data_IF_837804970025
#
_entry.id   IF_837804970025
#
_cell.length_a   1.000
_cell.length_b   1.000
_cell.length_c   1.000
_cell.angle_alpha   90.00
_cell.angle_beta   90.00
_cell.angle_gamma   90.00
#
_symmetry.space_group_name_H-M   'P 1'
#
loop_
_entity.id
_entity.type
_entity.pdbx_description
1 polymer ?
#
# COMPACT_ATOMS: atom_id res chain seq x y z
N UNK A 1 -14.51 20.32 8.28
CA UNK A 1 -13.35 19.79 8.78
C UNK A 1 -13.05 18.14 8.87
N UNK A 2 -11.87 17.77 9.76
CA UNK A 2 -12.58 15.98 10.08
C UNK A 2 -13.64 15.74 10.97
N UNK A 3 -13.38 16.74 11.99
CA UNK A 3 -14.99 16.67 13.00
C UNK A 3 -16.24 16.27 12.39
N UNK A 4 -16.16 17.00 11.14
CA UNK A 4 -17.68 17.55 10.97
C UNK A 4 -17.63 15.93 9.99
N UNK A 5 -17.01 15.67 9.11
CA UNK A 5 -17.09 14.53 8.50
C UNK A 5 -17.19 13.37 9.62
N UNK A 6 -16.37 12.67 10.80
CA UNK A 6 -17.10 12.58 11.49
C UNK A 6 -18.43 12.55 12.70
N UNK A 7 -18.83 13.72 12.30
CA UNK A 7 -20.04 13.31 13.25
C UNK A 7 -21.20 13.21 11.84
N UNK A 8 -21.30 13.60 10.73
CA UNK A 8 -21.28 13.00 9.14
C UNK A 8 -21.78 11.37 9.70
N UNK A 9 -20.56 11.10 9.71
CA UNK A 9 -20.80 9.67 9.61
C UNK A 9 -21.29 8.93 10.76
N UNK A 10 -21.21 9.34 12.17
CA UNK A 10 -22.01 8.55 13.16
C UNK A 10 -23.20 9.21 13.04
N UNK A 11 -23.89 10.61 12.51
CA UNK A 11 -25.13 10.60 12.31
C UNK A 11 -25.77 9.60 11.42
N UNK A 12 -25.26 9.52 10.31
CA UNK A 12 -25.27 8.53 9.26
C UNK A 12 -25.94 7.27 9.54
N UNK A 13 -25.02 6.65 10.47
CA UNK A 13 -24.99 5.27 11.01
C UNK A 13 -26.17 4.87 11.82
N UNK A 14 -26.61 6.22 13.10
CA UNK A 14 -27.36 6.45 13.52
C UNK A 14 -29.03 6.30 12.94
N UNK A 15 -28.64 7.56 11.78
CA UNK A 15 -29.96 7.33 11.06
C UNK A 15 -30.52 6.15 10.49
N UNK A 16 -29.51 5.50 10.33
CA UNK A 16 -30.00 4.08 9.29
C UNK A 16 -29.79 2.84 10.70
N UNK A 17 -30.91 3.11 11.79
CA UNK A 17 -30.49 2.00 12.67
C UNK A 17 -29.15 1.36 13.45
N UNK A 18 -28.26 1.53 12.93
CA UNK A 18 -26.96 0.94 13.14
C UNK A 18 -26.31 1.37 14.36
N UNK A 19 -26.29 0.05 15.57
CA UNK A 19 -25.77 0.35 16.83
C UNK A 19 -24.36 0.74 17.25
N UNK A 20 -24.04 1.95 17.14
CA UNK A 20 -23.29 2.19 17.31
C UNK A 20 -21.66 1.71 17.98
N UNK A 21 -21.94 0.98 18.93
CA UNK A 21 -21.09 -0.21 19.73
C UNK A 21 -20.77 -1.47 18.39
N UNK A 22 -21.93 -1.74 17.68
CA UNK A 22 -21.01 -2.50 16.61
C UNK A 22 -20.21 -2.09 15.74
N UNK A 23 -19.75 -0.85 15.51
CA UNK A 23 -18.69 -0.35 14.62
C UNK A 23 -17.52 -0.85 15.13
N UNK A 24 -17.15 -1.87 14.45
CA UNK A 24 -15.51 -2.55 14.81
C UNK A 24 -14.67 -2.08 13.88
N UNK A 25 -14.63 -2.05 12.77
CA UNK A 25 -14.01 -1.70 11.83
C UNK A 25 -13.92 -0.43 10.81
N UNK A 26 -13.42 0.65 10.52
CA UNK A 26 -13.62 1.88 9.64
C UNK A 26 -12.46 1.69 8.72
N UNK A 27 -12.69 2.27 7.09
CA UNK A 27 -12.28 2.11 6.22
C UNK A 27 -11.63 3.35 6.02
N UNK A 28 -10.72 3.60 4.91
CA UNK A 28 -10.61 5.31 4.70
C UNK A 28 -9.18 5.20 3.67
N UNK A 29 -8.64 6.07 2.36
CA UNK A 29 -7.31 6.14 2.58
C UNK A 29 -6.60 6.70 3.66
N UNK A 30 -5.55 6.53 3.06
CA UNK A 30 -4.14 6.96 3.94
C UNK A 30 -3.98 8.22 4.33
N UNK A 31 -4.89 9.51 3.86
CA UNK A 31 -4.86 11.02 3.88
C UNK A 31 -4.63 11.12 5.59
N UNK A 32 -3.91 12.49 5.62
CA UNK A 32 -3.54 12.72 7.15
C UNK A 32 -5.08 13.13 7.60
N UNK A 33 -5.91 13.64 6.63
CA UNK A 33 -7.25 14.13 6.73
C UNK A 33 -8.08 12.87 8.06
N UNK A 34 -7.88 12.21 7.39
CA UNK A 34 -8.65 10.59 7.58
C UNK A 34 -7.79 9.94 9.02
N UNK A 35 -6.27 9.67 8.81
CA UNK A 35 -5.77 8.84 9.22
C UNK A 35 -4.90 10.10 10.31
N UNK A 36 -5.13 10.89 10.66
CA UNK A 36 -4.06 12.17 11.33
C UNK A 36 -4.32 11.32 13.04
N UNK A 37 -3.58 11.26 13.96
CA UNK A 37 -3.38 10.82 15.17
C UNK A 37 -3.73 11.72 16.54
N UNK A 38 -4.12 12.91 16.09
CA UNK A 38 -4.72 13.71 17.04
C UNK A 38 -6.09 14.49 16.59
N UNK A 39 -6.07 14.90 15.06
CA UNK A 39 -7.52 15.40 14.04
C UNK A 39 -8.04 14.62 13.54
N UNK A 40 -7.01 13.15 13.02
CA UNK A 40 -7.76 12.85 12.02
C UNK A 40 -8.88 12.01 12.01
N UNK A 41 -10.36 11.59 11.08
CA UNK A 41 -11.80 11.72 11.11
C UNK A 41 -11.52 10.15 11.68
N UNK A 42 -10.80 9.24 11.90
CA UNK A 42 -11.09 8.18 12.72
C UNK A 42 -10.78 8.17 14.22
N UNK A 43 -9.43 9.56 14.42
CA UNK A 43 -9.01 9.97 15.97
C UNK A 43 -10.31 9.92 16.32
N UNK A 44 -11.27 11.18 15.77
CA UNK A 44 -12.39 11.75 16.35
C UNK A 44 -13.80 11.10 16.52
N UNK A 45 -13.73 9.68 15.23
CA UNK A 45 -15.11 8.85 15.77
C UNK A 45 -14.42 8.01 17.01
N UNK A 46 -13.06 7.35 17.44
CA UNK A 46 -12.54 6.73 18.74
C UNK A 46 -13.50 7.34 19.46
N UNK A 47 -12.68 8.70 20.05
CA UNK A 47 -13.19 9.51 20.68
C UNK A 47 -14.77 9.39 21.46
N UNK A 48 -15.71 10.05 20.11
CA UNK A 48 -16.88 9.48 20.55
C UNK A 48 -17.41 8.62 20.82
N UNK A 49 -17.12 7.23 20.37
CA UNK A 49 -17.30 6.33 20.65
C UNK A 49 -16.71 4.93 21.65
N UNK A 50 -15.61 6.14 22.35
CA UNK A 50 -15.04 5.62 23.85
C UNK A 50 -14.22 4.40 23.51
N UNK A 51 -13.58 4.21 22.64
CA UNK A 51 -12.87 2.54 21.86
C UNK A 51 -12.25 3.18 20.49
N UNK A 52 -11.01 1.87 20.73
CA UNK A 52 -10.46 2.08 19.63
C UNK A 52 -11.18 1.08 18.74
N UNK A 53 -11.34 1.54 17.46
CA UNK A 53 -11.82 1.00 15.73
C UNK A 53 -10.13 0.05 15.15
N UNK A 54 -10.71 -0.71 14.75
CA UNK A 54 -10.19 -1.59 13.93
C UNK A 54 -9.81 -0.79 12.21
N UNK A 55 -8.24 0.27 12.11
CA UNK A 55 -8.25 0.63 11.08
C UNK A 55 -7.98 -0.06 9.78
N UNK A 56 -8.66 0.00 8.84
CA UNK A 56 -8.87 -0.56 7.45
C UNK A 56 -8.39 0.84 6.62
N UNK A 57 -7.61 0.76 6.19
CA UNK A 57 -6.97 2.09 5.26
C UNK A 57 -6.72 1.71 4.04
N UNK A 58 -6.09 2.43 3.26
CA UNK A 58 -5.83 1.71 1.88
C UNK A 58 -4.39 1.45 1.54
N UNK A 59 -4.56 -0.05 1.45
CA UNK A 59 -3.06 -0.41 0.62
C UNK A 59 -2.76 0.15 -0.77
N UNK A 60 -3.21 -0.12 -1.23
CA UNK A 60 -3.03 0.73 -2.92
C UNK A 60 -2.41 2.17 -2.73
N UNK A 61 -3.15 3.05 -1.91
CA UNK A 61 -3.17 4.53 -1.07
C UNK A 61 -1.58 4.32 -0.60
N UNK A 62 -1.11 3.30 0.16
CA UNK A 62 0.59 2.93 0.45
C UNK A 62 1.19 2.53 -0.41
N UNK A 63 0.67 1.79 -1.63
CA UNK A 63 1.75 1.47 -2.37
C UNK A 63 2.17 2.75 -3.96
N UNK A 64 1.08 3.48 -3.84
CA UNK A 64 1.43 4.95 -4.52
C UNK A 64 1.96 5.89 -3.98
N UNK A 65 2.46 5.93 -2.44
CA UNK A 65 2.90 6.72 -1.70
C UNK A 65 4.53 6.52 -2.28
N UNK A 66 4.91 4.88 -2.50
CA UNK A 66 6.62 4.62 -2.75
C UNK A 66 6.95 5.54 -4.09
N UNK A 67 5.64 5.27 -4.98
CA UNK A 67 6.20 5.78 -6.36
C UNK A 67 6.17 7.39 -6.40
N UNK A 68 5.04 7.72 -5.73
CA UNK A 68 5.06 9.38 -5.43
C UNK A 68 6.22 9.98 -5.26
N UNK A 69 6.85 9.52 -4.17
CA UNK A 69 7.95 10.05 -3.25
C UNK A 69 9.21 10.03 -3.95
N UNK A 70 9.44 8.87 -4.65
CA UNK A 70 10.76 8.71 -5.37
C UNK A 70 11.01 9.16 -6.96
N UNK A 71 9.29 9.41 -7.48
CA UNK A 71 9.05 10.42 -8.75
C UNK A 71 9.76 12.01 -7.89
N UNK A 72 9.17 12.02 -7.06
CA UNK A 72 8.81 14.11 -6.57
C UNK A 72 10.58 13.86 -6.07
N UNK A 73 11.15 12.85 -5.70
CA UNK A 73 12.84 13.26 -5.33
C UNK A 73 13.49 13.04 -6.53
N UNK A 74 13.11 12.54 -7.31
CA UNK A 74 14.13 12.43 -8.64
C UNK A 74 13.77 13.52 -9.47
N UNK A 75 12.38 14.28 -9.90
CA UNK A 75 11.79 15.13 -10.66
C UNK A 75 12.04 16.63 -10.04
N UNK A 76 12.28 17.06 -8.82
CA UNK A 76 12.68 17.97 -8.13
C UNK A 76 10.94 18.11 -7.45
N UNK A 77 10.53 18.60 -6.31
CA UNK A 77 9.55 18.78 -5.34
C UNK A 77 8.53 19.34 -6.05
N UNK A 78 7.48 19.45 -6.42
CA UNK A 78 6.48 20.56 -6.73
C UNK A 78 6.54 21.46 -5.72
N UNK A 79 6.75 23.04 -6.01
CA UNK A 79 7.04 24.60 -5.31
C UNK A 79 5.34 25.30 -5.38
N UNK A 80 4.49 23.86 -5.32
CA UNK A 80 3.24 24.49 -4.50
C UNK A 80 2.04 23.60 -5.39
N UNK A 81 0.73 24.13 -5.78
CA UNK A 81 -0.97 23.60 -6.33
C UNK A 81 -0.14 23.45 -7.90
N UNK A 82 0.97 23.88 -8.42
CA UNK A 82 1.05 23.57 -9.99
C UNK A 82 1.44 21.90 -10.32
N UNK A 83 1.55 22.00 -11.34
CA UNK A 83 1.68 20.78 -12.70
C UNK A 83 3.20 20.24 -12.31
N UNK A 84 3.67 19.27 -12.55
CA UNK A 84 4.97 18.86 -12.47
C UNK A 84 5.90 19.67 -12.69
N UNK A 85 7.26 20.24 -12.19
CA UNK A 85 7.85 21.60 -12.06
C UNK A 85 9.44 21.61 -13.05
N UNK A 86 9.16 19.57 -12.63
CA UNK A 86 10.78 19.18 -13.15
C UNK A 86 10.68 18.69 -14.54
N UNK A 87 12.14 18.28 -15.33
CA UNK A 87 12.53 17.47 -16.56
C UNK A 87 11.19 16.49 -16.03
N UNK A 88 11.14 15.71 -16.01
CA UNK A 88 10.63 13.99 -16.46
C UNK A 88 8.94 14.16 -16.16
N UNK A 89 8.71 15.26 -14.92
CA UNK A 89 7.33 15.12 -14.81
C UNK A 89 6.62 16.70 -16.19
N UNK A 90 7.47 17.21 -17.00
CA UNK A 90 7.38 18.89 -17.95
C UNK A 90 6.86 17.47 -18.61
N UNK A 91 7.62 16.70 -19.06
CA UNK A 91 7.46 15.83 -20.36
C UNK A 91 5.90 14.86 -20.35
N UNK A 92 5.83 14.25 -19.13
CA UNK A 92 5.00 13.17 -18.82
C UNK A 92 3.24 14.45 -19.43
N UNK A 93 3.56 15.54 -19.39
CA UNK A 93 2.61 16.56 -19.51
C UNK A 93 2.33 16.81 -20.54
N UNK A 94 3.56 16.96 -21.30
CA UNK A 94 3.20 17.81 -23.48
C UNK A 94 3.64 16.45 -24.42
N UNK A 95 3.97 15.24 -23.32
CA UNK A 95 4.39 14.43 -24.76
C UNK A 95 3.78 13.23 -25.00
N UNK A 96 2.32 13.14 -25.20
CA UNK A 96 1.97 11.99 -25.35
C UNK A 96 1.66 11.48 -26.25
N UNK A 97 1.59 11.72 -27.43
CA UNK A 97 1.97 11.28 -28.37
C UNK A 97 3.45 10.94 -29.54
N UNK A 98 4.20 10.78 -28.34
CA UNK A 98 5.77 10.45 -28.88
C UNK A 98 5.71 9.29 -29.73
N UNK A 99 6.33 8.89 -31.14
CA UNK A 99 6.63 7.72 -31.62
C UNK A 99 7.09 6.83 -30.98
N UNK A 100 7.31 5.19 -30.79
CA UNK A 100 8.40 4.35 -30.06
C UNK A 100 9.05 4.35 -31.23
N UNK A 101 10.54 4.36 -29.81
CA UNK A 101 12.13 4.50 -30.85
C UNK A 101 13.15 2.90 -30.18
N UNK A 102 13.87 3.00 -30.58
CA UNK A 102 14.77 1.86 -30.33
C UNK A 102 15.26 2.25 -28.40
N UNK A 103 14.39 1.48 -27.37
CA UNK A 103 14.70 1.79 -26.25
C UNK A 103 15.31 0.62 -25.61
N UNK A 104 16.17 0.87 -24.53
CA UNK A 104 16.43 -0.17 -23.54
C UNK A 104 15.97 -1.36 -22.63
N UNK A 105 15.89 -2.18 -23.03
CA UNK A 105 14.95 -3.23 -22.21
C UNK A 105 15.46 -3.80 -20.83
N UNK A 106 14.66 -4.11 -19.97
CA UNK A 106 15.30 -3.95 -18.54
C UNK A 106 14.34 -5.55 -18.07
N UNK A 107 15.61 -6.35 -17.80
CA UNK A 107 15.07 -7.73 -17.29
C UNK A 107 14.72 -7.69 -16.06
N UNK A 108 13.34 -8.13 -15.70
CA UNK A 108 12.06 -8.45 -14.53
C UNK A 108 11.52 -9.28 -14.83
N UNK A 109 10.83 -9.72 -13.32
CA UNK A 109 9.99 -10.77 -14.11
C UNK A 109 8.81 -10.22 -13.56
N UNK A 110 8.11 -10.07 -14.41
CA UNK A 110 6.25 -9.83 -14.27
C UNK A 110 5.87 -10.87 -13.42
N UNK A 111 5.01 -10.09 -12.39
CA UNK A 111 3.97 -11.05 -11.75
C UNK A 111 2.47 -11.63 -12.56
N UNK A 112 2.36 -12.83 -12.38
CA UNK A 112 1.20 -13.58 -13.46
C UNK A 112 0.08 -13.04 -12.24
N UNK A 113 -1.35 -12.18 -13.28
CA UNK A 113 -2.70 -12.12 -12.70
C UNK A 113 -3.51 -12.53 -13.94
N UNK A 114 -4.51 -12.95 -13.37
CA UNK A 114 -5.63 -12.86 -14.44
C UNK A 114 -6.10 -11.29 -14.91
N UNK A 115 -6.51 -11.88 -16.00
CA UNK A 115 -6.18 -10.05 -16.58
C UNK A 115 -7.68 -9.73 -16.30
N UNK A 116 -8.25 -10.49 -16.09
CA UNK A 116 -10.00 -10.19 -15.32
C UNK A 116 -10.43 -9.83 -14.54
N UNK A 117 -9.28 -9.49 -13.66
CA UNK A 117 -9.21 -9.06 -12.29
C UNK A 117 -8.68 -7.92 -12.51
N UNK A 118 -7.60 -6.96 -13.91
CA UNK A 118 -7.54 -5.77 -13.82
C UNK A 118 -8.49 -4.76 -14.52
N UNK A 119 -8.31 -3.35 -13.81
CA UNK A 119 -9.21 -2.24 -14.61
C UNK A 119 -8.36 -2.18 -16.46
N UNK A 120 -8.85 -1.38 -17.33
CA UNK A 120 -8.04 -1.61 -18.60
C UNK A 120 -6.75 -0.94 -18.40
N UNK A 121 -6.94 0.11 -17.44
CA UNK A 121 -5.46 0.68 -16.65
C UNK A 121 -4.32 0.20 -16.07
N UNK A 122 -4.91 -1.10 -15.02
CA UNK A 122 -4.05 -1.53 -15.41
C UNK A 122 -3.24 -3.06 -15.85
N UNK A 123 -4.10 -3.38 -16.50
CA UNK A 123 -3.88 -4.30 -18.10
C UNK A 123 -3.16 -3.40 -18.47
N UNK A 124 -2.69 -2.16 -19.02
CA UNK A 124 -2.06 -1.01 -19.72
C UNK A 124 -0.76 -1.25 -19.02
N UNK A 125 -0.60 -1.14 -17.65
CA UNK A 125 0.19 -0.99 -16.51
C UNK A 125 1.10 -2.41 -17.36
N UNK A 126 0.67 -3.20 -17.10
CA UNK A 126 1.16 -5.18 -17.08
C UNK A 126 1.55 -4.85 -18.88
N UNK A 127 0.65 -5.01 -19.29
CA UNK A 127 1.10 -5.31 -21.11
C UNK A 127 2.04 -3.48 -21.61
N UNK A 128 2.31 -2.69 -20.97
CA UNK A 128 3.69 -1.92 -20.91
C UNK A 128 5.38 -2.37 -20.60
N UNK A 129 4.60 -2.90 -18.93
CA UNK A 129 5.82 -3.66 -18.10
C UNK A 129 6.02 -4.55 -18.82
N UNK A 130 5.51 -5.67 -20.08
CA UNK A 130 5.85 -6.89 -20.78
C UNK A 130 6.90 -6.14 -21.62
N UNK A 131 6.73 -4.97 -22.25
CA UNK A 131 7.37 -4.44 -23.76
C UNK A 131 8.48 -3.94 -23.43
N UNK A 132 8.46 -3.24 -22.33
CA UNK A 132 9.89 -3.14 -21.63
C UNK A 132 10.98 -4.12 -21.22
N UNK A 133 10.62 -5.08 -20.50
CA UNK A 133 11.08 -6.44 -20.58
C UNK A 133 11.63 -6.88 -21.33
N UNK A 134 11.09 -7.08 -22.28
CA UNK A 134 11.25 -7.86 -23.76
C UNK A 134 11.67 -7.19 -24.84
N UNK A 135 11.73 -5.52 -24.37
CA UNK A 135 12.91 -4.79 -25.94
C UNK A 135 11.60 -4.59 -26.55
N UNK A 136 10.44 -5.28 -26.64
CA UNK A 136 9.93 -5.27 -28.26
C UNK A 136 8.38 -4.46 -27.66
N UNK A 137 7.93 -3.60 -28.37
CA UNK A 137 6.70 -2.57 -28.06
C UNK A 137 5.92 -3.21 -29.32
N UNK A 138 4.27 -3.64 -28.44
CA UNK A 138 3.35 -4.11 -29.87
C UNK A 138 2.32 -2.66 -30.02
N UNK A 139 2.32 -2.06 -31.39
CA UNK A 139 1.68 -1.51 -31.63
C UNK A 139 0.61 -0.51 -30.98
N UNK A 140 -0.30 -1.05 -30.45
CA UNK A 140 -1.47 -1.07 -29.94
C UNK A 140 -1.32 0.14 -28.41
N UNK A 141 -0.02 -0.20 -27.98
CA UNK A 141 0.47 0.39 -26.88
C UNK A 141 1.16 1.65 -27.11
N UNK A 142 1.12 1.98 -28.16
CA UNK A 142 2.07 3.50 -29.07
C UNK A 142 0.51 3.67 -29.41
N UNK A 143 -0.40 3.80 -29.80
CA UNK A 143 -1.92 4.45 -30.09
C UNK A 143 -2.84 4.61 -28.82
N UNK A 144 -2.93 4.10 -27.56
CA UNK A 144 -3.63 3.98 -26.62
C UNK A 144 -3.69 5.81 -25.82
N UNK A 145 -4.66 6.38 -26.25
CA UNK A 145 -4.54 7.72 -25.63
C UNK A 145 -4.69 7.62 -23.99
N UNK A 146 -3.44 8.48 -23.29
CA UNK A 146 -3.66 7.85 -21.92
C UNK A 146 -4.39 8.93 -21.21
N UNK A 147 -5.49 8.69 -20.31
CA UNK A 147 -6.81 9.07 -19.79
C UNK A 147 -6.30 10.23 -19.28
N UNK A 148 -7.16 11.39 -19.40
CA UNK A 148 -6.56 12.83 -19.06
C UNK A 148 -6.36 12.58 -17.51
N UNK A 149 -5.00 14.16 -17.15
CA UNK A 149 -4.35 13.88 -16.08
C UNK A 149 -5.01 14.61 -14.87
N UNK A 150 -5.40 14.02 -14.00
CA UNK A 150 -5.47 14.10 -12.45
C UNK A 150 -4.25 13.72 -11.95
N UNK A 151 -3.66 15.40 -11.02
CA UNK A 151 -2.19 14.88 -10.62
C UNK A 151 -2.40 13.76 -9.48
N UNK A 152 -3.67 13.52 -8.90
CA UNK A 152 -3.96 12.45 -8.19
C UNK A 152 -3.86 11.13 -8.26
N UNK A 153 -3.96 10.70 -9.41
CA UNK A 153 -3.81 9.04 -9.83
C UNK A 153 -1.59 8.93 -10.37
N UNK A 154 -1.74 8.18 -9.14
CA UNK A 154 -0.55 7.86 -9.53
C UNK A 154 0.07 6.42 -10.41
N UNK A 155 -1.48 5.73 -10.97
CA UNK A 155 -1.27 4.93 -11.68
C UNK A 155 -1.38 5.08 -12.78
N UNK A 156 -1.77 6.57 -13.21
CA UNK A 156 -1.76 7.35 -14.63
C UNK A 156 -0.47 7.31 -14.43
N UNK A 157 0.12 7.99 -14.02
CA UNK A 157 1.72 8.71 -14.17
C UNK A 157 2.47 7.42 -14.33
N UNK A 158 1.93 6.65 -13.55
CA UNK A 158 3.43 5.52 -13.81
C UNK A 158 2.88 4.77 -15.40
N UNK A 159 1.99 4.96 -15.72
CA UNK A 159 1.40 4.31 -17.11
C UNK A 159 2.26 5.21 -18.15
N UNK A 160 2.13 6.46 -17.84
CA UNK A 160 2.25 7.67 -19.17
C UNK A 160 4.13 7.63 -18.97
N UNK A 161 4.65 6.91 -17.89
CA UNK A 161 5.76 7.24 -17.59
C UNK A 161 7.03 6.30 -18.19
N UNK A 162 5.73 5.13 -18.25
CA UNK A 162 6.56 3.81 -18.96
C UNK A 162 6.00 4.26 -20.41
N UNK A 163 5.39 5.03 -20.67
CA UNK A 163 5.23 5.18 -22.16
C UNK A 163 6.25 6.33 -23.00
N UNK A 164 6.23 7.58 -21.74
CA UNK A 164 7.03 8.35 -22.07
C UNK A 164 8.78 7.60 -22.38
N UNK A 165 9.20 6.60 -21.60
CA UNK A 165 10.62 5.71 -21.82
C UNK A 165 10.53 5.36 -22.99
N UNK A 166 9.36 4.78 -23.61
CA UNK A 166 9.62 4.42 -24.81
C UNK A 166 9.90 5.17 -25.88
N UNK A 167 10.07 6.45 -26.03
CA UNK A 167 10.38 6.94 -26.97
C UNK A 167 11.38 8.06 -26.62
N UNK A 168 12.73 7.78 -25.99
CA UNK A 168 13.82 8.03 -25.80
C UNK A 168 14.86 6.66 -25.99
N UNK A 169 15.25 6.95 -26.98
CA UNK A 169 16.89 6.11 -27.24
C UNK A 169 17.67 6.35 -26.13
N UNK A 170 17.79 7.30 -25.28
CA UNK A 170 19.02 7.54 -24.26
C UNK A 170 18.40 8.49 -23.08
N UNK A 171 17.23 7.77 -22.67
CA UNK A 171 16.88 8.11 -21.14
C UNK A 171 18.03 8.17 -19.88
N UNK A 172 17.92 9.04 -19.27
CA UNK A 172 18.60 9.66 -18.16
C UNK A 172 18.29 8.75 -16.99
N UNK A 173 19.62 8.82 -16.59
CA UNK A 173 19.70 7.95 -14.94
C UNK A 173 18.71 7.78 -13.90
N UNK A 174 18.01 9.01 -13.72
CA UNK A 174 16.88 9.26 -13.18
C UNK A 174 15.71 8.54 -13.45
N UNK A 175 15.61 8.79 -14.99
CA UNK A 175 14.01 8.01 -15.63
C UNK A 175 14.19 6.29 -15.79
N UNK A 176 15.47 5.95 -15.37
CA UNK A 176 15.83 4.86 -15.63
C UNK A 176 15.48 3.71 -14.25
N UNK A 177 15.61 5.01 -13.58
CA UNK A 177 15.26 4.54 -12.10
C UNK A 177 13.59 4.19 -11.71
N UNK A 178 13.06 5.27 -12.16
CA UNK A 178 11.57 5.91 -11.87
C UNK A 178 10.74 4.17 -13.12
N UNK A 179 11.00 4.39 -14.30
CA UNK A 179 10.87 3.14 -15.30
C UNK A 179 11.11 2.06 -14.68
N UNK A 180 12.26 1.46 -13.68
CA UNK A 180 12.65 -0.01 -13.00
C UNK A 180 11.97 0.05 -12.02
N UNK A 181 11.22 0.80 -11.90
CA UNK A 181 10.84 0.78 -10.13
C UNK A 181 9.46 0.65 -10.29
N UNK A 182 8.46 0.59 -11.38
CA UNK A 182 7.71 0.63 -11.48
C UNK A 182 7.28 -1.07 -11.39
N UNK A 183 8.05 -1.81 -12.33
CA UNK A 183 7.52 -3.24 -12.54
C UNK A 183 8.61 -3.81 -11.70
N UNK A 184 9.63 -3.75 -11.14
CA UNK A 184 10.14 -4.29 -9.68
C UNK A 184 9.28 -4.01 -8.39
N UNK A 185 9.02 -2.95 -7.84
CA UNK A 185 8.40 -2.60 -6.90
C UNK A 185 6.67 -2.28 -6.85
N UNK A 186 6.18 -1.34 -7.60
CA UNK A 186 4.62 -0.77 -8.03
C UNK A 186 3.72 -2.06 -8.04
N UNK A 187 4.07 -2.55 -9.36
CA UNK A 187 2.95 -3.45 -9.69
C UNK A 187 3.30 -5.18 -9.20
N UNK A 188 4.29 -5.44 -8.59
CA UNK A 188 4.48 -6.75 -8.02
C UNK A 188 3.40 -6.30 -6.74
N UNK A 189 4.05 -5.73 -6.14
CA UNK A 189 3.05 -5.00 -4.45
C UNK A 189 1.64 -5.07 -5.17
N UNK A 190 0.88 -4.17 -6.23
CA UNK A 190 0.09 -4.29 -6.59
C UNK A 190 -1.09 -5.39 -6.96
N UNK A 191 -0.05 -6.39 -7.72
CA UNK A 191 -0.67 -8.09 -7.90
C UNK A 191 -0.63 -8.41 -6.24
N UNK A 192 0.16 -8.54 -5.92
CA UNK A 192 0.36 -8.69 -4.23
C UNK A 192 -1.40 -8.44 -3.94
N UNK A 193 -1.20 -7.51 -3.55
CA UNK A 193 -3.03 -6.86 -3.14
C UNK A 193 -3.84 -7.35 -3.71
N UNK A 194 -4.08 -7.41 -4.89
CA UNK A 194 -5.15 -7.98 -5.38
C UNK A 194 -5.24 -9.57 -5.06
N UNK A 195 -4.39 -10.30 -5.34
CA UNK A 195 -4.64 -11.41 -4.76
C UNK A 195 -5.02 -12.26 -3.21
N UNK A 196 -4.19 -10.82 -2.44
CA UNK A 196 -4.61 -11.41 -0.63
C UNK A 196 -5.72 -9.90 0.15
N UNK A 197 -6.82 -10.39 -0.30
CA UNK A 197 -7.31 -9.17 -0.18
C UNK A 197 -8.22 -9.10 1.66
N UNK A 198 -7.61 -10.17 2.39
CA UNK A 198 -7.97 -10.11 3.56
C UNK A 198 -7.31 -9.17 4.41
N UNK A 199 -8.05 -8.76 5.27
CA UNK A 199 -7.47 -7.80 6.08
C UNK A 199 -5.86 -8.53 6.67
N UNK A 200 -5.99 -9.89 7.15
CA UNK A 200 -4.64 -10.66 7.64
C UNK A 200 -3.69 -10.05 6.65
N UNK A 201 -3.73 -10.27 5.55
CA UNK A 201 -2.71 -9.80 4.34
C UNK A 201 -1.68 -8.83 4.87
N UNK A 202 -2.76 -7.20 4.93
CA UNK A 202 -2.04 -5.98 5.29
C UNK A 202 -0.05 -6.44 5.59
N UNK A 203 0.37 -7.08 6.72
CA UNK A 203 1.57 -7.19 7.11
C UNK A 203 2.22 -7.38 5.50
N UNK A 204 2.00 -8.77 5.35
CA UNK A 204 2.74 -9.35 4.17
C UNK A 204 2.99 -8.52 2.47
N UNK A 205 1.82 -7.58 2.72
CA UNK A 205 1.76 -6.69 1.52
C UNK A 205 2.66 -5.55 2.28
N UNK A 206 2.76 -4.87 3.00
CA UNK A 206 4.17 -4.13 3.64
C UNK A 206 5.28 -4.85 3.56
N UNK A 207 5.60 -5.38 3.85
CA UNK A 207 6.97 -6.52 3.68
C UNK A 207 7.34 -6.82 2.12
N UNK A 208 6.22 -6.73 1.12
CA UNK A 208 6.68 -6.78 -0.21
C UNK A 208 7.24 -5.78 -0.82
N UNK A 209 5.90 -4.20 -0.27
CA UNK A 209 6.94 -3.05 -0.60
C UNK A 209 8.60 -2.99 0.33
N UNK A 210 8.62 -3.13 1.24
CA UNK A 210 10.07 -3.56 1.76
C UNK A 210 10.82 -4.09 0.61
N UNK A 211 10.85 -5.43 1.01
CA UNK A 211 11.42 -6.53 -0.45
C UNK A 211 12.01 -5.91 -1.68
N UNK A 212 10.92 -5.35 -2.46
CA UNK A 212 10.51 -4.86 -3.33
C UNK A 212 11.24 -3.54 -4.27
N UNK A 213 11.67 -2.88 -3.33
CA UNK A 213 12.26 -2.09 -2.97
C UNK A 213 13.59 -1.83 -2.86
N UNK A 214 14.53 -2.82 -2.21
CA UNK A 214 15.68 -3.09 -1.90
C UNK A 214 16.89 -2.89 -3.19
N UNK A 215 16.06 -3.01 -4.30
CA UNK A 215 17.52 -3.23 -5.38
C UNK A 215 17.44 -1.44 -5.82
N UNK A 216 16.79 -0.55 -5.26
CA UNK A 216 17.26 0.88 -5.20
C UNK A 216 18.57 1.75 -4.24
N UNK A 217 19.37 2.37 -4.71
CA UNK A 217 20.63 3.11 -3.99
C UNK A 217 20.14 3.17 -2.50
N UNK A 218 20.80 3.11 -1.77
CA UNK A 218 20.87 4.13 -0.61
C UNK A 218 20.04 5.46 0.21
N UNK A 219 20.75 6.29 -0.97
CA UNK A 219 20.48 7.66 -0.74
C UNK A 219 18.82 7.64 -1.25
N UNK A 220 18.09 6.93 -2.20
CA UNK A 220 17.01 6.40 -2.38
C UNK A 220 16.19 5.85 -1.53
N UNK A 221 16.41 4.98 -0.95
CA UNK A 221 15.91 3.83 0.07
C UNK A 221 15.71 4.53 1.20
N UNK A 222 16.42 5.52 1.30
CA UNK A 222 16.56 6.64 2.87
C UNK A 222 14.85 7.15 2.36
N UNK A 223 14.58 7.69 1.14
CA UNK A 223 13.26 8.33 1.03
C UNK A 223 12.14 7.27 1.13
N UNK A 224 12.40 6.17 0.85
CA UNK A 224 11.53 4.73 0.43
C UNK A 224 11.20 4.74 1.95
N UNK A 225 12.15 3.93 2.48
CA UNK A 225 12.03 3.66 4.17
C UNK A 225 11.07 4.72 5.03
N UNK A 226 11.99 6.21 4.35
CA UNK A 226 10.63 7.29 5.56
C UNK A 226 9.55 6.95 5.79
N UNK A 227 9.23 6.94 3.93
CA UNK A 227 7.65 6.73 3.97
C UNK A 227 6.51 5.38 4.15
N UNK A 228 7.67 4.61 3.79
CA UNK A 228 6.78 3.71 4.59
C UNK A 228 6.73 3.19 5.90
N UNK A 229 8.10 3.85 7.26
CA UNK A 229 7.45 4.29 8.53
C UNK A 229 6.33 4.96 8.46
N UNK A 230 6.10 6.14 7.92
CA UNK A 230 5.15 7.08 7.82
C UNK A 230 4.07 6.41 7.81
N UNK A 231 4.11 5.57 6.96
CA UNK A 231 2.19 5.37 6.26
C UNK A 231 2.02 3.55 6.75
N UNK A 232 2.94 2.86 7.47
CA UNK A 232 2.36 1.61 7.69
C UNK A 232 1.75 1.42 9.08
N UNK A 233 0.38 2.06 8.40
CA UNK A 233 -0.73 1.84 9.19
C UNK A 233 -1.65 0.36 9.37
N UNK A 234 -1.04 -0.03 8.22
CA UNK A 234 -1.08 -1.55 7.85
C UNK A 234 -0.65 -2.32 8.82
N UNK A 235 0.64 -1.57 9.44
CA UNK A 235 1.36 -2.60 10.63
C UNK A 235 1.12 -1.65 12.05
N UNK A 236 -0.03 -1.66 12.40
CA UNK A 236 -0.34 -1.33 13.96
C UNK A 236 -0.26 -2.73 14.00
N UNK A 237 0.12 -2.76 15.70
CA UNK A 237 0.60 -4.51 15.94
C UNK A 237 -0.82 -5.70 15.90
N UNK A 238 -1.88 -4.83 16.01
CA UNK A 238 -3.35 -5.42 16.00
C UNK A 238 -2.99 -6.08 14.75
N UNK A 239 -3.35 -5.25 13.72
CA UNK A 239 -3.04 -5.96 12.26
C UNK A 239 -2.29 -7.26 12.22
N UNK A 240 -1.00 -6.65 12.54
CA UNK A 240 0.11 -7.86 12.44
C UNK A 240 -0.16 -9.24 13.09
N UNK A 241 -0.91 -8.86 14.81
CA UNK A 241 -1.42 -10.08 15.29
C UNK A 241 -2.57 -10.66 14.35
N UNK A 242 -3.36 -10.19 14.01
CA UNK A 242 -4.58 -10.42 12.92
C UNK A 242 -3.89 -11.19 11.92
N UNK A 243 -2.41 -11.31 11.18
CA UNK A 243 -1.83 -11.93 9.97
C UNK A 243 -1.27 -13.04 10.87
N UNK A 244 -0.87 -13.13 12.40
CA UNK A 244 -0.44 -14.16 12.76
C UNK A 244 -0.81 -15.11 13.05
N UNK A 245 -2.51 -15.02 13.66
CA UNK A 245 -3.58 -15.52 13.91
C UNK A 245 -3.83 -16.92 12.78
N UNK A 246 -3.81 -16.22 11.35
CA UNK A 246 -3.72 -16.90 10.29
C UNK A 246 -2.62 -17.40 9.43
N UNK A 247 -1.41 -17.62 10.26
CA UNK A 247 -0.18 -17.34 9.71
C UNK A 247 -0.32 -19.48 9.18
N UNK A 248 0.07 -20.00 8.75
CA UNK A 248 0.57 -21.06 8.37
C UNK A 248 1.25 -22.52 9.03
N UNK A 249 2.42 -21.36 9.82
CA UNK A 249 2.57 -22.27 11.00
C UNK A 249 2.30 -22.43 12.16
N UNK A 250 2.33 -23.85 12.31
CA UNK A 250 1.59 -23.99 14.00
C UNK A 250 1.99 -22.93 15.03
N UNK A 251 3.46 -22.92 15.27
CA UNK A 251 4.09 -22.36 16.41
C UNK A 251 3.44 -21.09 16.26
N UNK A 252 4.05 -20.27 14.94
CA UNK A 252 3.46 -19.16 15.07
C UNK A 252 1.99 -18.87 15.36
N UNK A 253 1.49 -19.22 15.08
CA UNK A 253 0.11 -19.28 15.60
C UNK A 253 -0.35 -19.47 17.30
N UNK A 254 0.35 -20.24 17.77
CA UNK A 254 0.47 -20.43 18.90
C UNK A 254 1.22 -19.15 19.66
N UNK A 255 2.11 -18.52 18.87
CA UNK A 255 2.93 -17.55 19.66
C UNK A 255 2.15 -16.21 19.89
N UNK A 256 1.55 -16.41 18.54
CA UNK A 256 0.56 -14.79 18.74
C UNK A 256 -0.88 -15.24 19.30
N UNK A 257 -1.23 -16.52 20.25
CA UNK A 257 -1.93 -16.57 20.93
C UNK A 257 -1.59 -15.98 22.55
N UNK A 258 -0.76 -16.82 23.05
CA UNK A 258 0.12 -15.50 24.22
C UNK A 258 0.47 -14.91 24.03
N UNK A 259 1.04 -14.07 23.07
CA UNK A 259 0.82 -12.92 23.04
C UNK A 259 -0.37 -11.88 23.34
N UNK A 260 -1.44 -12.22 22.96
CA UNK A 260 -3.06 -11.91 22.88
C UNK A 260 -3.54 -11.99 24.42
N UNK A 261 -3.24 -13.23 24.57
CA UNK A 261 -3.59 -13.23 26.17
C UNK A 261 -2.98 -12.17 27.45
N UNK A 262 -1.55 -12.54 26.90
CA UNK A 262 -0.49 -11.18 27.79
C UNK A 262 -0.70 -9.54 27.73
N UNK A 263 -1.36 -9.37 26.78
CA UNK A 263 -1.13 -7.88 25.80
C UNK A 263 -1.40 -6.80 27.06
N UNK A 264 -1.12 -5.52 27.33
CA UNK A 264 -1.12 -4.56 27.72
C UNK A 264 -1.25 -3.06 27.43
N UNK A 265 -0.43 -2.78 26.19
CA UNK A 265 -0.27 -1.75 25.66
C UNK A 265 0.58 -1.45 24.08
N UNK A 266 0.92 -0.42 23.68
CA UNK A 266 1.12 0.17 22.53
C UNK A 266 2.67 -0.14 22.17
N UNK A 267 2.79 -0.65 21.16
CA UNK A 267 4.21 -0.26 19.89
C UNK A 267 4.89 1.03 19.71
N UNK A 268 5.96 0.89 19.39
CA UNK A 268 6.92 1.70 18.89
C UNK A 268 8.07 0.94 17.99
N UNK A 269 7.56 1.27 16.67
CA UNK A 269 8.96 0.89 15.56
C UNK A 269 8.54 -0.19 14.64
N UNK A 270 8.98 -0.44 13.34
CA UNK A 270 9.14 -1.53 12.77
C UNK A 270 10.94 -1.64 12.40
N UNK A 271 10.66 -3.24 12.02
CA UNK A 271 12.40 -3.34 11.74
C UNK A 271 12.00 -3.63 10.19
N UNK A 272 12.51 -2.72 9.43
CA UNK A 272 12.82 -2.63 7.97
C UNK A 272 13.82 -3.90 7.34
N UNK A 273 14.62 -4.42 8.01
CA UNK A 273 15.32 -5.33 8.37
C UNK A 273 15.13 -6.64 7.93
N UNK A 274 13.81 -6.85 8.25
CA UNK A 274 13.08 -8.39 8.71
C UNK A 274 13.50 -8.80 7.38
N UNK A 275 13.29 -10.27 7.56
CA UNK A 275 13.41 -11.38 6.14
C UNK A 275 12.13 -12.09 6.71
N UNK A 276 11.38 -11.79 7.39
CA UNK A 276 10.00 -12.60 7.11
C UNK A 276 9.02 -11.17 7.86
N UNK A 277 7.48 -11.64 7.57
CA UNK A 277 6.85 -10.20 7.70
C UNK A 277 6.54 -10.58 9.50
N UNK A 278 6.69 -11.67 10.19
CA UNK A 278 6.47 -11.71 11.57
C UNK A 278 7.87 -10.76 12.47
N UNK A 279 8.90 -10.82 11.68
CA UNK A 279 9.85 -10.29 12.36
C UNK A 279 9.71 -8.42 12.18
N UNK A 280 9.25 -8.06 11.38
CA UNK A 280 8.82 -6.88 11.25
C UNK A 280 8.67 -5.78 12.37
N UNK A 281 8.29 -6.79 13.59
CA UNK A 281 7.90 -6.28 15.00
C UNK A 281 8.40 -6.86 16.23
N UNK A 282 9.11 -5.99 17.43
CA UNK A 282 9.87 -7.01 18.07
C UNK A 282 9.10 -7.13 19.09
N UNK A 283 8.77 -8.56 19.33
CA UNK A 283 7.89 -9.32 20.19
C UNK A 283 7.83 -8.98 21.65
N UNK A 284 9.03 -9.26 22.09
CA UNK A 284 10.13 -9.27 23.78
C UNK A 284 9.61 -8.09 24.06
N UNK A 285 9.58 -6.42 22.93
CA UNK A 285 9.75 -5.55 23.90
C UNK A 285 8.42 -4.51 23.83
N UNK A 286 7.85 -5.50 23.87
CA UNK A 286 5.84 -4.79 23.50
C UNK A 286 5.11 -5.77 24.09
N UNK A 287 3.94 -4.25 24.98
CA UNK A 287 3.06 -5.17 25.56
C UNK A 287 1.49 -4.60 24.77
N UNK A 288 1.13 -5.67 24.16
CA UNK A 288 -0.17 -4.99 23.18
C UNK A 288 -1.60 -4.89 23.48
N UNK A 289 -2.51 -4.46 22.83
CA UNK A 289 -3.63 -4.38 22.71
C UNK A 289 -4.80 -5.20 22.08
N UNK A 290 -5.33 -6.29 22.67
CA UNK A 290 -6.19 -7.46 21.86
C UNK A 290 -6.85 -6.42 20.65
N UNK A 291 -6.26 -6.73 19.28
CA UNK A 291 -6.94 -6.33 18.47
C UNK A 291 -8.83 -6.05 18.66
N UNK A 292 -9.15 -4.72 18.23
CA UNK A 292 -10.24 -4.61 18.32
C UNK A 292 -11.51 -5.74 17.65
N UNK A 293 -10.90 -6.15 16.59
CA UNK A 293 -11.63 -7.10 15.82
C UNK A 293 -11.52 -8.67 16.83
N UNK A 294 -10.98 -8.93 18.01
CA UNK A 294 -10.73 -10.11 18.90
C UNK A 294 -11.62 -9.27 19.90
N UNK A 295 -12.16 -8.38 20.49
CA UNK A 295 -12.81 -8.08 21.64
C UNK A 295 -14.03 -9.09 21.55
N UNK A 296 -14.58 -9.11 20.90
CA UNK A 296 -16.11 -10.24 20.70
C UNK A 296 -15.73 -11.03 20.72
N UNK A 297 -14.70 -11.73 20.87
CA UNK A 297 -14.29 -13.50 21.12
C UNK A 297 -13.99 -13.88 22.48
N UNK A 298 -14.16 -15.09 23.12
CA UNK A 298 -13.39 -15.30 24.36
C UNK A 298 -12.15 -16.24 23.98
N UNK A 299 -11.24 -15.79 25.51
CA UNK A 299 -9.90 -16.31 25.03
C UNK A 299 -9.83 -18.27 24.51
N UNK A 300 -10.79 -18.74 24.82
CA UNK A 300 -11.41 -20.16 24.05
C UNK A 300 -11.98 -20.39 22.74
N UNK A 301 -12.43 -19.68 22.61
CA UNK A 301 -12.86 -18.80 20.76
C UNK A 301 -11.95 -18.76 20.01
N UNK A 302 -10.84 -17.62 20.26
CA UNK A 302 -9.48 -17.19 19.86
C UNK A 302 -8.67 -18.79 19.73
N UNK A 303 -8.70 -18.78 20.68
CA UNK A 303 -7.79 -20.39 20.72
C UNK A 303 -7.97 -21.48 19.78
N UNK A 304 -9.57 -21.85 19.75
CA UNK A 304 -10.11 -22.79 18.64
C UNK A 304 -10.09 -22.32 17.47
N UNK A 305 -10.06 -20.80 16.86
CA UNK A 305 -9.63 -20.56 15.51
C UNK A 305 -8.03 -20.62 15.38
N UNK A 306 -7.67 -20.76 16.53
CA UNK A 306 -5.68 -20.50 15.75
C UNK A 306 -5.83 -21.54 16.06
N UNK A 307 -6.61 -22.90 16.31
CA UNK A 307 -5.98 -24.02 16.04
C UNK A 307 -6.13 -24.55 14.98
N UNK A 308 -7.86 -24.07 14.17
CA UNK A 308 -8.61 -24.79 13.00
C UNK A 308 -7.73 -23.77 11.79
N UNK A 309 -6.58 -23.25 11.63
CA UNK A 309 -5.87 -22.73 10.90
C UNK A 309 -6.84 -21.44 9.85
N UNK A 310 -7.06 -20.93 10.26
CA UNK A 310 -7.69 -19.56 10.00
C UNK A 310 -9.12 -19.93 9.22
N UNK A 311 -9.26 -21.24 8.80
CA UNK A 311 -10.42 -21.51 8.22
C UNK A 311 -12.04 -20.91 8.38
N UNK A 312 -12.00 -20.31 9.64
CA UNK A 312 -13.08 -19.57 9.73
C UNK A 312 -13.05 -18.06 9.82
N UNK A 313 -13.45 -17.35 8.96
CA UNK A 313 -13.43 -16.15 8.60
C UNK A 313 -13.56 -15.32 10.22
N UNK A 314 -11.84 -14.12 10.46
CA UNK A 314 -12.36 -13.38 11.81
C UNK A 314 -13.06 -12.29 11.19
#
# INVERSE_FOLDING_TARGET
SAQNIANSILSYLTETGFLLHELNVIGCDGTVTNTGWKTGVICQIEKQVKRTLQWCVCLLYFNELSFRHLFLNLDDETTGPKPFSGPIGTQLSKREKLPVVNFESYECEIPEIERKMLSKDQQYLLDISYAITSGSSPEYLSVREPVRFPHSRWLTTANRDLRLYLSFENPTDEHKILVYFIPKSYMPVWVHIKKGKYFTNGPEHVFEVIKSSRFLPENLLKVIDSVIQRNTLFENPENLLLSIIVDKRDQIRELSFKIIITAKSQPQNINILATDCIEMIQWNTITLLPPPLLRRFTNQEIWSKVQSCGTVVL
#
